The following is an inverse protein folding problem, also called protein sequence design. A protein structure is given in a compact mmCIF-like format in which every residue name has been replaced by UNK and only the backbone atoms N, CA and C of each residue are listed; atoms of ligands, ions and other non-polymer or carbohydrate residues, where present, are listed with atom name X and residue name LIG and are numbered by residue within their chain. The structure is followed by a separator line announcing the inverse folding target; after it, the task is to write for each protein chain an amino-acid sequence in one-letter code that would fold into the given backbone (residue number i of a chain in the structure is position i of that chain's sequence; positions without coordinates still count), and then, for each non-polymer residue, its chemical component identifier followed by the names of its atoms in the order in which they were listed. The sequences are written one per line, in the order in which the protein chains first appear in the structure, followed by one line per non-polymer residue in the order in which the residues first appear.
data_IF_603054192956
#
_entry.id   IF_603054192956
#
_cell.length_a   1.000
_cell.length_b   1.000
_cell.length_c   1.000
_cell.angle_alpha   90.00
_cell.angle_beta   90.00
_cell.angle_gamma   90.00
#
_symmetry.space_group_name_H-M   'P 1'
#
loop_
_entity.id
_entity.type
_entity.pdbx_description
1 polymer ?
#
# COMPACT_ATOMS: atom_id res chain seq x y z
N UNK A 1 19.09 41.34 2.83
CA UNK A 1 18.28 41.20 3.49
C UNK A 1 17.08 41.66 3.89
N UNK A 2 16.13 40.95 2.84
CA UNK A 2 14.67 41.19 2.34
C UNK A 2 13.52 40.52 3.19
N UNK A 3 13.20 41.75 3.93
CA UNK A 3 11.83 41.31 5.34
C UNK A 3 10.92 41.00 4.31
N UNK A 4 10.24 39.55 4.06
CA UNK A 4 9.25 39.05 3.30
C UNK A 4 7.78 39.25 3.87
N UNK A 5 7.62 40.18 3.51
CA UNK A 5 5.83 40.85 4.27
C UNK A 5 5.33 39.72 4.25
N UNK A 6 4.85 38.99 5.36
CA UNK A 6 3.85 37.83 5.53
C UNK A 6 2.61 38.56 5.56
N UNK A 7 1.97 38.16 4.74
CA UNK A 7 0.52 39.13 4.54
C UNK A 7 -0.34 38.67 5.27
N UNK A 8 -1.37 38.90 6.76
CA UNK A 8 -2.00 39.11 7.86
C UNK A 8 -3.45 38.41 7.11
N UNK A 9 -3.20 37.03 6.14
CA UNK A 9 -4.57 36.58 6.03
C UNK A 9 -6.10 37.14 6.80
N UNK A 10 -6.71 37.67 6.51
CA UNK A 10 -7.89 38.09 8.00
C UNK A 10 -8.36 36.80 8.54
N UNK A 11 -8.60 36.44 9.71
CA UNK A 11 -8.69 35.04 10.79
C UNK A 11 -10.12 34.89 10.18
N UNK A 12 -10.90 35.18 9.90
CA UNK A 12 -11.98 35.27 9.45
C UNK A 12 -12.43 33.85 8.19
N UNK A 13 -11.69 33.86 7.55
CA UNK A 13 -11.39 33.36 6.55
C UNK A 13 -11.08 31.65 6.67
N UNK A 14 -10.50 31.43 7.62
CA UNK A 14 -9.53 30.17 7.88
C UNK A 14 -10.63 29.48 8.90
N UNK A 15 -11.68 29.48 9.78
CA UNK A 15 -12.66 28.62 10.18
C UNK A 15 -13.06 27.47 9.78
N UNK A 16 -13.19 26.30 10.13
CA UNK A 16 -13.80 24.89 9.97
C UNK A 16 -15.19 25.44 9.67
N UNK A 17 -15.96 24.54 8.45
CA UNK A 17 -16.98 24.79 8.02
C UNK A 17 -17.70 23.67 8.33
N UNK A 18 -18.49 23.78 9.22
CA UNK A 18 -19.34 23.03 9.45
C UNK A 18 -21.18 22.72 8.97
N UNK A 19 -21.19 21.42 8.70
CA UNK A 19 -22.49 20.94 8.48
C UNK A 19 -23.23 20.07 9.05
N UNK A 20 -25.05 20.05 9.41
CA UNK A 20 -25.03 19.05 10.46
C UNK A 20 -25.73 18.04 8.90
N UNK A 21 -25.39 16.89 9.15
CA UNK A 21 -25.50 15.43 8.20
C UNK A 21 -27.11 15.02 8.80
N UNK A 22 -27.25 15.02 10.01
CA UNK A 22 -28.73 14.58 10.57
C UNK A 22 -28.40 13.71 11.84
N UNK A 23 -29.14 14.09 13.34
CA UNK A 23 -29.08 13.47 14.49
C UNK A 23 -28.17 14.16 14.99
N UNK A 24 -26.98 13.47 15.68
CA UNK A 24 -25.71 13.87 16.52
C UNK A 24 -24.59 13.78 15.06
N UNK A 25 -24.81 13.48 13.81
CA UNK A 25 -23.45 13.40 13.07
C UNK A 25 -23.59 15.40 12.52
N UNK A 26 -22.08 15.55 11.99
CA UNK A 26 -21.79 16.63 11.27
C UNK A 26 -21.08 16.12 10.50
N UNK A 27 -20.65 17.09 9.19
CA UNK A 27 -19.56 17.36 8.47
C UNK A 27 -18.89 18.20 8.42
N UNK A 28 -17.13 18.40 8.90
CA UNK A 28 -16.15 19.14 9.28
C UNK A 28 -15.80 19.44 8.19
N UNK A 29 -15.60 20.81 6.74
CA UNK A 29 -14.44 20.56 6.23
C UNK A 29 -13.46 21.28 7.27
N UNK A 30 -12.26 20.87 7.14
CA UNK A 30 -11.24 21.22 8.02
C UNK A 30 -10.53 22.57 7.30
N UNK A 31 -10.23 23.69 8.04
CA UNK A 31 -9.43 24.58 7.79
C UNK A 31 -8.20 25.03 7.29
N UNK A 32 -7.56 25.51 6.80
CA UNK A 32 -6.08 25.30 5.92
C UNK A 32 -5.24 24.78 6.82
N UNK A 33 -5.14 26.12 8.11
CA UNK A 33 -4.12 25.68 9.31
C UNK A 33 -4.25 24.54 10.32
N UNK A 34 -5.42 23.78 9.96
CA UNK A 34 -5.75 22.36 10.75
C UNK A 34 -5.04 21.66 10.16
N UNK A 35 -5.27 21.81 8.59
CA UNK A 35 -4.89 20.68 7.57
C UNK A 35 -3.28 20.87 7.68
N UNK A 36 -2.66 22.18 7.55
CA UNK A 36 -1.06 22.27 7.48
C UNK A 36 -0.84 21.32 9.04
N UNK A 37 -1.41 21.75 9.80
CA UNK A 37 -0.52 20.91 11.27
C UNK A 37 -0.97 19.53 11.10
N UNK A 38 -2.23 18.76 10.60
CA UNK A 38 -2.52 17.48 10.07
C UNK A 38 -1.46 16.56 9.04
N UNK A 39 -1.01 17.80 8.21
CA UNK A 39 -0.22 17.38 7.42
C UNK A 39 1.25 17.80 7.41
N UNK A 40 1.80 17.95 8.46
CA UNK A 40 3.21 18.49 9.11
C UNK A 40 3.91 17.92 8.42
N UNK A 41 4.07 16.40 8.70
CA UNK A 41 4.67 15.65 8.11
C UNK A 41 5.18 15.19 6.79
N UNK A 42 3.72 14.89 6.09
CA UNK A 42 3.83 14.61 4.79
C UNK A 42 4.31 15.52 3.97
N UNK A 43 3.85 17.02 4.44
CA UNK A 43 4.55 18.34 3.93
C UNK A 43 6.17 18.37 3.73
N UNK A 44 6.59 18.24 5.50
CA UNK A 44 8.22 17.85 5.31
C UNK A 44 8.40 16.90 3.90
N UNK A 45 8.01 15.47 4.26
CA UNK A 45 8.52 14.31 3.61
C UNK A 45 8.80 14.62 1.93
N UNK A 46 7.05 15.66 0.95
CA UNK A 46 7.52 15.67 0.40
C UNK A 46 8.80 16.47 -0.18
N UNK A 47 8.62 18.06 1.05
CA UNK A 47 9.50 18.41 0.45
C UNK A 47 11.08 17.53 0.57
N UNK A 48 11.57 17.20 1.11
CA UNK A 48 12.48 15.98 1.53
C UNK A 48 13.00 15.33 0.27
N UNK A 49 11.87 15.04 -0.55
CA UNK A 49 11.74 13.96 -1.46
C UNK A 49 11.32 14.95 -2.76
N UNK A 50 11.39 16.16 -3.19
CA UNK A 50 11.12 16.92 -4.25
C UNK A 50 12.75 16.84 -5.17
N UNK A 51 13.77 16.97 -4.67
CA UNK A 51 15.05 16.35 -5.45
C UNK A 51 14.76 15.31 -6.38
N UNK A 52 14.97 14.14 -5.43
CA UNK A 52 14.56 12.57 -6.37
C UNK A 52 13.40 12.80 -7.61
N UNK A 53 12.08 13.17 -7.13
CA UNK A 53 11.01 13.46 -7.89
C UNK A 53 11.22 14.63 -9.09
N UNK A 54 11.80 15.69 -9.14
CA UNK A 54 12.65 16.23 -10.16
C UNK A 54 13.40 15.84 -11.48
N UNK A 55 14.70 15.04 -10.55
CA UNK A 55 15.45 14.27 -11.09
C UNK A 55 14.97 13.08 -12.30
N UNK A 56 13.85 12.34 -11.60
CA UNK A 56 12.95 11.37 -12.08
C UNK A 56 12.29 11.77 -13.12
N UNK A 57 11.50 13.08 -12.96
CA UNK A 57 11.09 13.93 -14.02
C UNK A 57 11.65 14.27 -15.40
N UNK A 58 12.70 14.64 -15.00
CA UNK A 58 13.87 15.20 -16.20
C UNK A 58 14.18 14.02 -16.55
N UNK A 59 14.49 12.92 -15.86
CA UNK A 59 14.49 11.77 -17.19
C UNK A 59 13.48 11.05 -17.84
N UNK A 60 12.40 10.85 -17.38
CA UNK A 60 11.11 10.94 -18.17
C UNK A 60 10.78 11.91 -19.15
N UNK A 61 11.07 13.16 -19.02
CA UNK A 61 11.18 14.46 -20.08
C UNK A 61 12.03 14.26 -21.37
N UNK A 62 13.18 13.66 -20.92
CA UNK A 62 14.69 13.36 -21.86
C UNK A 62 13.85 11.75 -22.86
N UNK A 63 13.64 10.76 -22.24
CA UNK A 63 13.07 9.50 -22.49
C UNK A 63 11.94 9.25 -23.28
N UNK A 64 11.01 9.95 -22.48
CA UNK A 64 9.83 9.69 -22.74
C UNK A 64 8.86 11.08 -22.68
N UNK A 65 8.86 11.88 -23.43
CA UNK A 65 8.08 13.09 -23.19
C UNK A 65 6.67 13.09 -23.44
N UNK A 66 6.40 12.41 -24.16
CA UNK A 66 4.92 12.12 -24.14
C UNK A 66 4.49 11.35 -22.94
N UNK A 67 4.61 10.41 -21.75
CA UNK A 67 4.61 9.84 -21.03
C UNK A 67 4.85 10.82 -20.11
N UNK A 68 6.26 11.55 -19.75
CA UNK A 68 6.42 13.04 -19.08
C UNK A 68 5.15 13.71 -18.82
N UNK A 69 4.82 13.72 -20.02
CA UNK A 69 3.05 15.01 -19.33
C UNK A 69 1.95 14.69 -18.72
N UNK A 70 2.21 12.80 -18.15
CA UNK A 70 1.03 12.57 -17.54
C UNK A 70 1.57 13.18 -15.94
N UNK A 71 2.79 13.06 -15.51
CA UNK A 71 3.55 13.21 -14.27
C UNK A 71 3.88 15.05 -13.82
N UNK A 72 3.35 14.71 -12.49
CA UNK A 72 3.71 16.14 -12.03
C UNK A 72 4.09 16.14 -10.44
N UNK A 73 5.26 17.16 -10.17
CA UNK A 73 5.35 17.28 -9.08
C UNK A 73 4.58 17.70 -7.71
N UNK A 74 4.20 16.81 -6.68
CA UNK A 74 3.74 17.48 -5.83
C UNK A 74 4.15 18.70 -4.69
N UNK A 75 3.57 19.35 -4.92
CA UNK A 75 4.05 20.57 -3.85
C UNK A 75 2.60 20.49 -2.41
N UNK A 76 3.07 20.54 -1.05
CA UNK A 76 2.27 20.87 -0.31
C UNK A 76 0.95 21.66 -0.51
N UNK A 77 1.03 22.61 -1.62
CA UNK A 77 -0.33 23.45 -1.89
C UNK A 77 -1.13 22.35 -2.55
N UNK A 78 -0.66 21.40 -3.46
CA UNK A 78 -1.45 20.34 -4.12
C UNK A 78 -2.23 19.54 -3.38
N UNK A 79 -1.50 19.23 -1.76
CA UNK A 79 -2.35 18.33 -0.87
C UNK A 79 -3.40 19.58 -0.27
N UNK A 80 -2.57 20.75 -0.19
CA UNK A 80 -4.47 21.96 0.82
C UNK A 80 -4.96 21.90 -0.53
N UNK A 81 -5.09 21.90 -1.43
CA UNK A 81 -6.41 21.98 -2.63
C UNK A 81 -7.10 20.53 -2.14
N UNK A 82 -6.63 19.60 -2.04
CA UNK A 82 -7.42 18.47 -1.77
C UNK A 82 -8.50 18.55 -0.48
N UNK A 83 -10.00 18.45 -0.71
CA UNK A 83 -11.19 18.47 0.26
C UNK A 83 -10.89 17.71 1.27
N UNK A 84 -10.57 17.78 2.47
CA UNK A 84 -10.41 16.86 3.84
C UNK A 84 -11.71 17.35 4.52
N UNK A 85 -12.69 16.31 4.57
CA UNK A 85 -13.84 16.55 5.04
C UNK A 85 -13.47 15.12 6.04
N UNK A 86 -13.83 15.61 7.83
CA UNK A 86 -13.94 14.79 8.52
C UNK A 86 -15.56 14.47 9.17
N UNK A 87 -16.18 13.32 9.52
CA UNK A 87 -17.41 13.57 10.04
C UNK A 87 -17.52 13.22 11.84
N UNK A 88 -17.60 14.17 12.22
CA UNK A 88 -17.67 14.39 13.72
C UNK A 88 -19.33 13.46 14.23
N UNK A 89 -19.72 12.59 15.11
CA UNK A 89 -20.31 12.48 15.93
C UNK A 89 -20.44 13.53 17.34
N UNK A 90 -21.38 14.18 17.73
CA UNK A 90 -21.73 14.98 18.98
C UNK A 90 -23.29 14.94 19.42
N UNK A 91 -23.49 14.26 20.55
CA UNK A 91 -24.05 14.30 21.58
C UNK A 91 -25.50 15.91 22.13
N UNK A 92 -23.98 16.83 21.99
CA UNK A 92 -24.39 18.22 22.59
C UNK A 92 -24.71 19.17 21.25
N UNK A 93 -25.05 18.50 20.27
CA UNK A 93 -25.50 19.36 19.02
C UNK A 93 -24.86 20.64 18.24
N UNK A 94 -23.22 20.36 18.72
CA UNK A 94 -22.16 20.91 18.11
C UNK A 94 -20.99 20.36 18.34
N UNK A 95 -20.17 20.81 17.29
CA UNK A 95 -18.83 19.52 16.90
C UNK A 95 -17.62 19.97 18.50
N UNK A 96 -17.30 19.38 18.79
CA UNK A 96 -16.30 19.54 20.19
C UNK A 96 -14.83 19.80 20.11
N UNK A 97 -15.61 21.17 19.47
CA UNK A 97 -13.58 21.89 18.97
C UNK A 97 -13.77 22.54 20.14
N UNK A 98 -12.33 22.97 20.79
CA UNK A 98 -11.91 23.62 22.01
C UNK A 98 -11.91 25.03 20.88
N UNK A 99 -11.84 26.39 22.42
CA UNK A 99 -11.76 27.64 21.97
C UNK A 99 -11.07 27.94 20.88
N UNK A 100 -10.05 27.13 20.54
CA UNK A 100 -8.50 27.75 19.31
C UNK A 100 -9.26 26.82 18.14
N UNK A 101 -10.40 25.72 18.18
CA UNK A 101 -11.12 25.39 17.05
C UNK A 101 -9.89 24.08 16.10
N UNK A 102 -9.04 23.59 16.86
CA UNK A 102 -7.96 23.10 16.65
C UNK A 102 -8.29 21.55 16.48
N UNK A 103 -8.41 20.36 15.53
CA UNK A 103 -8.21 19.61 15.29
C UNK A 103 -7.42 18.88 16.12
N UNK A 104 -7.31 17.93 17.37
CA UNK A 104 -6.42 17.63 18.18
C UNK A 104 -6.35 16.04 17.87
N UNK A 105 -7.42 15.03 17.32
CA UNK A 105 -7.42 13.69 17.20
C UNK A 105 -8.53 13.32 16.25
N UNK A 106 -8.39 12.68 15.67
CA UNK A 106 -9.31 11.97 14.45
C UNK A 106 -8.57 10.40 14.13
N UNK A 107 -9.80 9.96 13.49
CA UNK A 107 -9.36 8.51 13.37
C UNK A 107 -9.62 8.42 11.64
N UNK A 108 -8.61 8.07 10.82
CA UNK A 108 -8.74 7.69 9.41
C UNK A 108 -9.30 6.50 9.02
N UNK A 109 -10.80 6.26 9.08
CA UNK A 109 -11.60 4.95 8.70
C UNK A 109 -11.14 4.94 7.00
N UNK A 110 -10.27 4.21 6.65
CA UNK A 110 -10.38 4.00 5.55
C UNK A 110 -11.60 2.76 5.44
N UNK A 111 -12.88 3.52 4.59
CA UNK A 111 -14.17 2.88 4.68
C UNK A 111 -14.44 1.39 4.73
N UNK A 112 -14.49 0.54 5.67
CA UNK A 112 -15.83 0.03 5.47
C UNK A 112 -16.83 -0.22 7.08
N UNK A 113 -17.59 0.95 7.24
CA UNK A 113 -18.99 0.39 8.41
C UNK A 113 -18.64 1.81 9.55
N UNK A 114 -19.95 1.79 10.37
CA UNK A 114 -20.63 2.75 11.24
C UNK A 114 -20.50 1.30 12.64
N UNK A 115 -20.18 2.15 13.65
CA UNK A 115 -21.18 1.83 15.00
C UNK A 115 -20.30 2.25 15.79
N UNK A 116 -21.90 2.64 17.21
CA UNK A 116 -21.98 3.50 18.10
C UNK A 116 -20.86 3.23 19.64
N UNK A 117 -20.67 1.77 19.87
CA UNK A 117 -20.48 1.36 21.23
C UNK A 117 -18.44 0.96 21.50
N UNK A 118 -17.60 1.86 21.27
CA UNK A 118 -16.62 1.33 21.56
C UNK A 118 -15.81 2.62 22.12
N UNK A 119 -15.43 2.71 23.26
CA UNK A 119 -14.41 3.26 24.12
C UNK A 119 -12.82 2.85 23.44
N UNK A 120 -12.33 3.64 22.69
CA UNK A 120 -11.12 4.27 21.65
C UNK A 120 -10.02 4.13 22.50
N UNK A 121 -8.61 3.29 22.64
CA UNK A 121 -7.63 3.72 23.61
C UNK A 121 -6.39 4.53 22.75
N UNK A 122 -6.02 5.23 23.58
CA UNK A 122 -5.35 6.90 23.55
C UNK A 122 -3.72 5.96 22.73
N UNK A 123 -3.45 5.31 22.38
CA UNK A 123 -2.20 5.29 21.60
C UNK A 123 -2.50 4.79 20.32
N UNK A 124 -1.62 5.12 19.16
CA UNK A 124 -1.86 5.07 17.77
C UNK A 124 -1.58 3.72 17.74
N UNK A 125 -2.63 3.00 17.43
CA UNK A 125 -3.05 1.44 17.10
C UNK A 125 -3.46 1.45 15.48
N UNK A 126 -2.98 0.68 14.47
CA UNK A 126 -3.57 0.66 13.45
C UNK A 126 -5.15 -0.47 13.45
N UNK A 127 -5.87 0.06 13.15
CA UNK A 127 -6.77 -0.53 13.77
C UNK A 127 -7.67 -0.94 11.96
N UNK A 128 -8.00 -2.46 11.84
CA UNK A 128 -8.57 -3.15 10.79
C UNK A 128 -10.00 -3.12 10.72
N UNK A 129 -10.89 -2.70 10.16
CA UNK A 129 -12.37 -3.18 10.35
C UNK A 129 -12.82 -3.58 9.22
N UNK A 130 -13.13 -5.10 9.10
CA UNK A 130 -13.71 -5.80 8.05
C UNK A 130 -15.54 -5.83 8.14
N UNK A 131 -15.88 -5.38 7.95
CA UNK A 131 -17.58 -5.25 8.07
C UNK A 131 -17.91 -6.26 7.26
N UNK A 132 -17.40 -7.03 6.08
CA UNK A 132 -17.73 -8.06 5.57
C UNK A 132 -17.21 -9.53 5.74
N UNK A 133 -16.77 -9.57 7.05
CA UNK A 133 -16.03 -10.71 7.75
C UNK A 133 -17.14 -10.79 8.57
N UNK A 134 -17.81 -11.71 9.27
CA UNK A 134 -18.48 -12.77 10.55
C UNK A 134 -17.83 -13.77 10.56
N UNK A 135 -16.83 -13.99 11.63
CA UNK A 135 -16.78 -14.93 12.36
C UNK A 135 -17.88 -15.71 13.06
N UNK A 136 -17.83 -17.29 13.37
CA UNK A 136 -18.74 -18.28 14.27
C UNK A 136 -18.38 -18.20 15.43
N UNK A 137 -19.19 -18.40 16.26
CA UNK A 137 -18.50 -18.65 17.75
C UNK A 137 -17.65 -19.57 17.86
N UNK A 138 -17.33 -20.99 17.18
CA UNK A 138 -16.28 -22.32 17.01
C UNK A 138 -14.99 -21.10 16.71
N UNK A 139 -15.15 -20.13 15.00
CA UNK A 139 -13.94 -19.71 14.95
C UNK A 139 -13.30 -18.78 15.85
N UNK A 140 -13.85 -17.80 16.75
CA UNK A 140 -13.76 -17.04 17.93
C UNK A 140 -13.07 -17.97 18.91
N UNK A 141 -13.89 -18.87 19.48
CA UNK A 141 -13.12 -20.03 20.43
C UNK A 141 -11.88 -20.67 20.27
N UNK A 142 -11.76 -20.70 18.63
CA UNK A 142 -10.26 -21.10 18.09
C UNK A 142 -9.22 -20.07 18.36
N UNK A 143 -9.38 -18.89 17.59
CA UNK A 143 -8.49 -17.80 18.08
C UNK A 143 -8.69 -17.62 19.47
N UNK A 144 -9.35 -17.52 20.35
CA UNK A 144 -8.89 -17.25 21.56
C UNK A 144 -7.93 -18.17 21.95
N UNK A 145 -8.03 -19.28 22.03
CA UNK A 145 -7.05 -20.54 22.68
C UNK A 145 -6.00 -20.49 21.73
N UNK A 146 -5.57 -19.71 20.17
CA UNK A 146 -4.72 -20.20 19.66
C UNK A 146 -3.67 -18.79 20.18
N UNK A 147 -4.50 -17.65 20.33
CA UNK A 147 -3.45 -16.62 20.91
C UNK A 147 -2.87 -17.21 22.22
N UNK A 148 -3.41 -17.67 22.90
CA UNK A 148 -2.78 -18.15 24.51
C UNK A 148 -2.09 -19.24 23.72
N UNK A 149 -1.27 -20.19 22.64
CA UNK A 149 -0.46 -20.87 21.94
C UNK A 149 0.47 -20.28 21.34
N UNK A 150 0.88 -19.04 20.96
CA UNK A 150 1.13 -18.69 19.94
C UNK A 150 2.84 -19.25 19.89
N UNK A 151 3.27 -18.51 21.49
CA UNK A 151 4.66 -19.03 21.42
C UNK A 151 4.99 -21.49 21.18
N UNK A 152 3.94 -21.96 21.50
CA UNK A 152 4.03 -23.40 21.37
C UNK A 152 4.72 -23.49 20.40
N UNK A 153 5.38 -25.18 20.32
CA UNK A 153 5.92 -25.37 19.02
C UNK A 153 4.75 -26.12 18.22
N UNK A 154 4.97 -25.92 17.17
CA UNK A 154 3.65 -26.68 16.02
C UNK A 154 3.02 -27.94 16.50
N UNK A 155 3.96 -28.72 16.90
CA UNK A 155 3.27 -30.56 17.53
C UNK A 155 2.47 -29.77 18.48
N UNK A 156 2.20 -28.83 19.76
CA UNK A 156 1.66 -28.60 20.93
C UNK A 156 0.08 -27.97 19.78
N UNK A 157 0.49 -27.30 19.24
CA UNK A 157 -0.51 -26.30 18.93
C UNK A 157 -1.54 -27.39 17.89
N UNK A 158 -0.92 -28.34 17.47
CA UNK A 158 -1.94 -29.12 16.21
C UNK A 158 -2.61 -29.94 17.40
N UNK A 159 -1.53 -30.57 18.64
CA UNK A 159 -2.20 -31.61 19.23
C UNK A 159 -3.66 -30.65 20.15
N UNK A 160 -3.21 -29.46 20.20
CA UNK A 160 -4.59 -28.66 21.61
C UNK A 160 -5.34 -28.55 20.23
N UNK A 161 -5.50 -27.41 19.09
CA UNK A 161 -6.30 -27.20 18.16
C UNK A 161 -7.38 -28.41 17.67
N UNK A 162 -6.30 -29.45 17.35
CA UNK A 162 -7.22 -30.90 16.51
C UNK A 162 -7.51 -30.39 15.06
N UNK A 163 -7.82 -31.29 14.85
CA UNK A 163 -8.01 -30.78 12.93
C UNK A 163 -9.27 -30.33 12.93
N UNK A 164 -10.61 -30.62 13.52
CA UNK A 164 -11.41 -29.54 13.65
C UNK A 164 -11.13 -27.75 13.65
N UNK A 165 -10.13 -27.71 14.69
CA UNK A 165 -9.97 -26.32 14.57
C UNK A 165 -8.94 -26.18 13.61
N UNK A 166 -8.25 -26.30 13.01
CA UNK A 166 -7.81 -26.19 12.19
C UNK A 166 -8.09 -25.60 10.64
N UNK A 167 -9.33 -26.68 10.39
CA UNK A 167 -10.37 -25.88 9.31
C UNK A 167 -10.96 -24.84 9.89
N UNK A 168 -11.37 -24.48 11.39
CA UNK A 168 -11.77 -23.00 11.36
C UNK A 168 -10.68 -22.03 11.42
N UNK A 169 -9.86 -21.98 11.73
CA UNK A 169 -8.31 -21.12 11.48
C UNK A 169 -8.63 -20.97 9.18
N UNK A 170 -8.57 -21.97 8.85
CA UNK A 170 -8.58 -21.71 7.62
C UNK A 170 -9.88 -21.20 7.15
N UNK A 171 -10.84 -21.37 7.35
CA UNK A 171 -12.00 -20.54 7.45
C UNK A 171 -12.30 -19.13 7.62
N UNK A 172 -11.18 -18.78 8.80
CA UNK A 172 -11.22 -17.30 9.47
C UNK A 172 -10.30 -16.57 8.05
N UNK A 173 -8.96 -17.22 8.00
CA UNK A 173 -8.15 -16.86 6.85
C UNK A 173 -9.15 -16.44 5.62
N UNK A 174 -9.47 -17.26 4.71
CA UNK A 174 -10.40 -17.27 3.41
C UNK A 174 -11.15 -16.51 3.62
N UNK A 175 -12.31 -16.53 4.80
CA UNK A 175 -13.08 -15.09 5.35
C UNK A 175 -12.04 -13.65 5.24
N UNK A 176 -11.18 -13.34 5.49
CA UNK A 176 -9.95 -12.38 5.63
C UNK A 176 -9.85 -12.11 4.09
N UNK A 177 -9.39 -12.90 3.64
CA UNK A 177 -9.03 -13.32 2.00
C UNK A 177 -9.70 -12.64 0.92
N UNK A 178 -11.15 -13.06 1.21
CA UNK A 178 -12.11 -12.47 0.52
C UNK A 178 -12.53 -11.04 1.10
N UNK A 179 -12.62 -10.70 1.97
CA UNK A 179 -12.97 -9.27 2.63
C UNK A 179 -12.45 -8.11 1.46
N UNK A 180 -13.48 -7.42 1.30
CA UNK A 180 -13.53 -6.53 0.14
C UNK A 180 -12.02 -5.15 0.72
N UNK A 181 -11.59 -5.12 1.85
CA UNK A 181 -10.73 -4.54 2.52
C UNK A 181 -9.48 -5.21 1.87
N UNK A 182 -9.28 -6.32 2.11
CA UNK A 182 -7.93 -7.25 1.79
C UNK A 182 -7.85 -7.17 -0.04
N UNK A 183 -8.43 -6.69 -0.82
CA UNK A 183 -8.85 -6.79 -2.24
C UNK A 183 -8.22 -5.50 -2.75
N UNK A 184 -8.74 -4.32 -1.99
CA UNK A 184 -8.68 -3.05 -2.20
C UNK A 184 -7.12 -2.87 -1.90
N UNK A 185 -6.39 -2.10 -3.22
CA UNK A 185 -4.93 -1.46 -3.10
C UNK A 185 -4.80 -0.17 -2.56
N UNK A 186 -5.31 0.49 -1.68
CA UNK A 186 -5.52 2.10 -1.05
C UNK A 186 -5.49 1.35 0.33
N UNK A 187 -6.45 0.21 0.81
CA UNK A 187 -5.94 -0.36 1.92
C UNK A 187 -5.01 -1.08 2.44
N UNK A 188 -4.55 -1.34 1.43
CA UNK A 188 -2.67 -1.90 1.61
C UNK A 188 -2.00 -0.29 1.33
N UNK A 189 -1.90 0.15 0.96
CA UNK A 189 -1.10 1.34 0.96
C UNK A 189 -1.22 1.95 2.23
N UNK A 190 -2.69 2.37 3.10
CA UNK A 190 -2.90 2.95 4.37
C UNK A 190 -1.91 1.87 5.26
N UNK A 191 -2.62 0.03 5.27
CA UNK A 191 -1.43 -0.78 5.87
C UNK A 191 -0.05 -0.36 5.89
N UNK A 192 0.68 -0.46 4.87
CA UNK A 192 2.51 0.27 4.48
C UNK A 192 2.89 1.37 5.06
N UNK A 193 1.93 2.38 5.00
CA UNK A 193 2.69 3.58 4.88
C UNK A 193 2.30 4.06 6.50
N UNK A 194 1.51 3.24 7.16
CA UNK A 194 1.21 3.71 8.77
C UNK A 194 1.92 2.63 9.63
N UNK A 195 2.38 3.90 10.80
CA UNK A 195 3.02 3.47 11.75
C UNK A 195 2.11 2.34 12.69
N UNK A 196 2.38 0.97 13.31
CA UNK A 196 4.02 0.52 13.00
C UNK A 196 4.11 -0.11 12.23
N UNK A 197 5.85 -0.14 11.04
CA UNK A 197 5.70 -0.92 9.84
C UNK A 197 5.82 -2.54 10.01
N UNK A 198 5.91 -3.08 8.96
CA UNK A 198 6.02 -4.61 8.81
C UNK A 198 6.53 -5.24 10.28
N UNK A 199 7.71 -5.13 10.10
CA UNK A 199 8.73 -5.46 11.15
C UNK A 199 7.86 -5.67 12.68
N UNK A 200 7.20 -4.42 12.87
CA UNK A 200 7.08 -3.56 14.46
C UNK A 200 5.30 -4.49 14.14
N UNK A 201 4.79 -4.52 13.13
CA UNK A 201 3.63 -4.88 12.91
C UNK A 201 3.56 -6.71 13.39
N UNK A 202 4.70 -7.34 13.02
CA UNK A 202 4.99 -8.56 13.54
C UNK A 202 5.23 -8.70 15.36
N UNK A 203 5.36 -7.72 16.15
CA UNK A 203 6.10 -7.56 17.18
C UNK A 203 4.54 -7.71 18.23
N UNK A 204 5.03 -8.81 19.06
CA UNK A 204 3.35 -9.00 19.86
C UNK A 204 3.34 -7.98 20.88
N UNK A 205 4.45 -7.32 21.21
CA UNK A 205 3.75 -6.27 22.27
C UNK A 205 3.88 -4.92 21.94
N UNK A 206 4.08 -4.77 20.82
CA UNK A 206 4.61 -3.46 20.42
C UNK A 206 3.58 -2.62 19.08
N UNK A 207 2.35 -1.96 19.15
CA UNK A 207 1.80 -1.63 18.18
C UNK A 207 1.19 -2.43 16.71
N UNK A 208 1.17 -3.45 17.53
CA UNK A 208 0.17 -5.00 16.51
C UNK A 208 -0.95 -3.84 15.63
N UNK A 209 -1.20 -4.43 14.64
CA UNK A 209 -2.43 -4.22 13.79
C UNK A 209 -3.23 -4.91 14.11
N UNK A 210 -4.89 -4.45 14.00
CA UNK A 210 -5.70 -5.11 14.96
C UNK A 210 -6.90 -5.06 13.72
N UNK A 211 -7.64 -6.13 13.92
CA UNK A 211 -8.47 -6.19 12.77
C UNK A 211 -9.79 -6.47 13.49
N UNK A 212 -10.81 -6.12 13.47
CA UNK A 212 -12.00 -5.61 14.35
C UNK A 212 -12.99 -6.14 13.06
N UNK A 213 -14.04 -7.42 13.56
CA UNK A 213 -14.86 -8.28 12.64
C UNK A 213 -15.96 -8.71 13.28
N UNK A 214 -16.92 -8.54 12.42
CA UNK A 214 -18.24 -9.29 13.17
C UNK A 214 -18.16 -10.08 13.69
N UNK A 215 -19.04 -10.44 14.51
CA UNK A 215 -19.02 -11.89 15.62
C UNK A 215 -20.56 -12.26 15.16
N UNK A 216 -20.69 -13.75 14.90
CA UNK A 216 -22.43 -14.28 14.63
C UNK A 216 -22.66 -14.60 16.20
N UNK A 217 -23.81 -13.80 16.97
CA UNK A 217 -24.78 -14.30 18.21
C UNK A 217 -25.72 -14.70 17.52
N UNK A 218 -26.40 -16.09 18.65
CA UNK A 218 -27.67 -16.53 18.02
C UNK A 218 -28.37 -15.44 19.14
N UNK A 219 -28.12 -14.17 19.24
CA UNK A 219 -29.16 -13.32 20.20
C UNK A 219 -29.43 -12.17 18.74
N UNK A 220 -30.75 -12.00 18.56
CA UNK A 220 -31.22 -10.99 17.57
C UNK A 220 -30.81 -9.39 17.87
N UNK A 221 -30.71 -8.81 18.81
CA UNK A 221 -30.28 -7.80 19.54
C UNK A 221 -29.23 -7.51 19.93
N UNK A 222 -28.02 -8.15 19.67
CA UNK A 222 -26.83 -7.99 20.07
C UNK A 222 -25.71 -8.48 19.28
N UNK A 223 -25.36 -7.26 17.71
CA UNK A 223 -24.42 -7.08 17.36
C UNK A 223 -23.14 -7.16 17.77
N UNK A 224 -22.15 -8.25 18.23
CA UNK A 224 -20.80 -8.36 18.57
C UNK A 224 -19.74 -8.26 17.85
N UNK A 225 -18.78 -7.09 17.86
CA UNK A 225 -17.76 -7.89 17.85
C UNK A 225 -16.61 -8.43 18.19
N UNK A 226 -15.64 -8.91 17.31
CA UNK A 226 -14.31 -9.44 17.82
C UNK A 226 -13.41 -8.83 17.27
N UNK A 227 -12.51 -8.43 18.02
CA UNK A 227 -11.05 -8.22 17.36
C UNK A 227 -9.63 -9.02 17.73
N UNK A 228 -8.77 -9.58 17.01
CA UNK A 228 -7.99 -9.95 16.81
C UNK A 228 -6.29 -9.08 16.03
N UNK A 229 -5.13 -9.89 16.60
CA UNK A 229 -3.86 -9.25 15.85
C UNK A 229 -3.98 -9.84 14.46
N UNK A 230 -3.08 -8.86 14.10
CA UNK A 230 -2.58 -9.32 12.60
C UNK A 230 -1.59 -10.47 12.85
N UNK A 231 -0.58 -10.53 14.08
CA UNK A 231 0.60 -11.60 13.99
C UNK A 231 -0.85 -12.91 14.54
N UNK A 232 -1.61 -12.66 14.96
CA UNK A 232 -2.39 -14.32 14.96
C UNK A 232 -3.14 -14.97 14.34
N UNK A 233 -3.35 -13.64 12.58
CA UNK A 233 -3.32 -14.28 11.33
C UNK A 233 -2.69 -14.86 11.07
N UNK A 234 -1.76 -14.30 10.92
CA UNK A 234 -0.29 -14.56 9.90
C UNK A 234 0.05 -15.97 10.32
N UNK A 235 -0.04 -16.34 11.68
CA UNK A 235 0.37 -17.38 12.08
C UNK A 235 -1.10 -18.99 11.72
N UNK A 236 -2.13 -18.18 12.29
CA UNK A 236 -3.06 -18.93 12.00
C UNK A 236 -3.37 -19.23 10.28
N UNK A 237 -2.82 -18.53 9.67
CA UNK A 237 -2.77 -18.55 8.04
C UNK A 237 -1.61 -19.90 8.09
N UNK A 238 -0.21 -19.55 8.25
CA UNK A 238 0.94 -20.82 8.65
C UNK A 238 0.21 -22.46 8.61
N UNK A 239 -0.53 -22.33 9.38
CA UNK A 239 -1.04 -23.54 10.13
C UNK A 239 -2.20 -23.97 9.01
N UNK A 240 -3.03 -23.21 8.66
CA UNK A 240 -3.75 -23.28 7.49
C UNK A 240 -3.66 -24.52 6.19
N UNK A 241 -2.37 -23.47 6.07
CA UNK A 241 -1.39 -24.15 4.87
C UNK A 241 -1.34 -25.60 4.93
N UNK A 242 -1.08 -26.21 6.03
CA UNK A 242 -1.00 -27.67 6.24
C UNK A 242 -2.70 -28.71 5.96
N UNK A 243 -3.69 -28.18 6.27
CA UNK A 243 -4.95 -28.26 5.69
C UNK A 243 -5.08 -28.60 4.46
N UNK A 244 -4.71 -27.52 3.48
CA UNK A 244 -4.77 -27.38 1.84
C UNK A 244 -3.89 -28.12 1.67
N UNK A 245 -3.34 -28.76 2.06
CA UNK A 245 -2.30 -30.33 1.10
C UNK A 245 -0.89 -28.82 0.78
N UNK A 246 -0.92 -28.10 2.22
CA UNK A 246 0.62 -27.29 1.56
C UNK A 246 1.04 -26.11 0.81
N UNK A 247 2.55 -26.03 0.87
CA UNK A 247 2.77 -24.80 -0.05
C UNK A 247 1.90 -25.50 -1.92
N UNK A 248 2.34 -26.81 -2.03
CA UNK A 248 2.04 -26.87 -3.33
C UNK A 248 0.86 -26.85 -4.68
N UNK A 249 -0.30 -26.79 -3.42
CA UNK A 249 -1.77 -26.67 -3.52
C UNK A 249 -1.79 -25.28 -3.80
N UNK A 250 -1.18 -23.89 -3.24
CA UNK A 250 -1.30 -23.24 -3.58
C UNK A 250 -0.97 -22.22 -4.06
N UNK A 251 -2.40 -21.18 -5.12
CA UNK A 251 -1.63 -20.38 -6.22
C UNK A 251 -0.58 -19.37 -5.62
N UNK A 252 0.37 -19.27 -6.47
CA UNK A 252 1.78 -18.47 -6.36
C UNK A 252 1.03 -16.91 -6.27
N UNK A 253 -0.21 -16.35 -6.19
CA UNK A 253 -0.71 -15.08 -6.09
C UNK A 253 -0.66 -15.31 -4.93
N UNK A 254 -1.84 -16.35 -4.42
CA UNK A 254 -2.07 -16.14 -2.81
C UNK A 254 -1.07 -16.13 -2.08
N UNK A 255 0.27 -16.85 -2.12
CA UNK A 255 1.42 -17.45 -1.35
C UNK A 255 1.88 -15.58 -1.58
N UNK A 256 2.10 -15.22 -2.57
CA UNK A 256 2.68 -13.71 -2.91
C UNK A 256 1.98 -12.35 -1.58
N UNK A 257 0.19 -12.74 -2.00
CA UNK A 257 -0.35 -11.83 -1.63
C UNK A 257 -0.11 -11.68 -0.17
N UNK A 258 0.46 -12.96 0.75
CA UNK A 258 0.89 -12.65 1.77
C UNK A 258 2.84 -12.45 2.17
N UNK A 259 2.92 -12.87 1.44
CA UNK A 259 4.41 -11.88 1.68
C UNK A 259 4.51 -10.38 1.83
N UNK A 260 3.06 -9.78 1.71
CA UNK A 260 3.24 -8.77 1.22
C UNK A 260 3.77 -7.20 3.16
N UNK A 261 4.28 -8.28 3.98
CA UNK A 261 4.63 -8.25 5.52
C UNK A 261 5.91 -7.79 4.89
N UNK A 262 6.44 -8.38 4.06
CA UNK A 262 7.89 -7.97 4.22
C UNK A 262 8.81 -6.14 4.08
N UNK A 263 9.45 -6.05 5.30
CA UNK A 263 9.66 -4.76 4.97
C UNK A 263 10.59 -4.17 4.13
N UNK A 264 11.20 -5.21 2.98
CA UNK A 264 12.00 -4.99 1.96
C UNK A 264 10.55 -4.24 0.99
N UNK A 265 9.70 -3.93 0.88
CA UNK A 265 8.87 -3.30 0.31
C UNK A 265 8.10 -2.04 1.24
N UNK A 266 8.76 -1.84 2.39
CA UNK A 266 8.44 -0.87 3.18
C UNK A 266 9.27 0.26 3.16
N UNK A 267 8.90 1.51 2.82
CA UNK A 267 9.81 2.83 2.78
C UNK A 267 10.42 2.76 4.39
N UNK A 268 9.96 2.16 5.29
CA UNK A 268 10.97 2.45 6.74
C UNK A 268 12.19 2.17 6.59
N UNK A 269 12.96 1.38 5.72
CA UNK A 269 14.63 0.96 5.53
C UNK A 269 15.04 2.33 4.37
N UNK A 270 13.85 3.50 3.76
CA UNK A 270 14.67 4.34 3.09
C UNK A 270 15.37 5.59 3.84
N UNK A 271 15.81 6.19 3.15
CA UNK A 271 16.33 6.96 4.00
C UNK A 271 15.66 8.17 3.96
N UNK A 272 15.58 9.25 4.69
CA UNK A 272 14.45 10.34 5.32
C UNK A 272 14.40 11.27 4.16
N UNK A 273 15.80 11.22 3.68
CA UNK A 273 16.32 12.33 2.68
C UNK A 273 16.93 12.12 1.54
N UNK A 274 16.04 11.33 0.54
CA UNK A 274 16.37 10.81 -1.02
C UNK A 274 16.72 11.79 -1.81
N UNK A 275 18.52 11.70 -2.38
CA UNK A 275 19.14 12.52 -3.65
C UNK A 275 19.99 11.88 -4.24
N UNK A 276 20.20 12.22 -5.38
CA UNK A 276 21.07 11.40 -6.22
C UNK A 276 22.43 10.31 -5.40
N UNK A 277 22.37 9.10 -5.60
CA UNK A 277 23.80 8.60 -4.62
C UNK A 277 22.93 7.62 -3.83
N UNK A 278 21.66 8.10 -2.88
CA UNK A 278 20.71 7.45 -2.19
C UNK A 278 20.58 6.03 -2.50
N UNK A 279 20.87 4.82 -1.35
CA UNK A 279 20.42 3.62 -1.59
C UNK A 279 18.53 3.86 -0.90
N UNK A 280 18.03 3.03 -2.09
CA UNK A 280 16.02 3.02 -1.51
C UNK A 280 15.83 1.78 -2.21
N UNK A 281 14.60 0.92 -0.99
CA UNK A 281 13.82 0.22 -2.29
C UNK A 281 13.28 0.23 -3.09
N UNK A 282 13.11 -0.87 -3.84
CA UNK A 282 12.56 -0.99 -5.53
C UNK A 282 10.81 -0.45 -5.56
N UNK A 283 10.77 0.63 -6.55
CA UNK A 283 9.98 0.88 -7.06
C UNK A 283 9.05 -0.29 -7.72
N UNK A 284 9.54 -1.07 -8.29
CA UNK A 284 9.15 -2.33 -9.07
C UNK A 284 8.20 -3.88 -7.60
N UNK A 285 9.21 -3.26 -6.61
CA UNK A 285 8.71 -4.82 -5.46
C UNK A 285 7.58 -4.14 -5.25
N UNK A 286 7.36 -2.81 -4.69
CA UNK A 286 6.47 -2.19 -4.39
C UNK A 286 4.92 -1.85 -5.39
N UNK A 287 5.36 -1.70 -6.46
CA UNK A 287 4.25 -2.28 -7.97
C UNK A 287 3.80 -3.59 -7.84
N UNK A 288 4.62 -4.69 -7.83
CA UNK A 288 4.33 -5.93 -7.53
C UNK A 288 3.62 -5.95 -6.48
N UNK A 289 3.41 -6.07 -5.43
CA UNK A 289 2.70 -5.69 -4.37
C UNK A 289 1.09 -5.60 -4.44
N UNK A 290 0.85 -3.95 -4.84
CA UNK A 290 -0.08 -3.12 -5.40
C UNK A 290 -1.03 -4.32 -6.74
N UNK A 291 0.17 -4.27 -7.52
CA UNK A 291 -0.45 -5.16 -8.71
C UNK A 291 -1.35 -6.54 -8.63
N UNK A 292 -0.88 -7.39 -7.55
CA UNK A 292 -1.36 -8.45 -6.61
C UNK A 292 -3.00 -8.12 -6.03
N UNK A 293 -3.00 -6.99 -5.30
CA UNK A 293 -4.42 -6.22 -5.45
C UNK A 293 -5.58 -6.83 -6.27
N UNK A 294 -7.22 -6.56 -6.00
CA UNK A 294 -7.30 -6.96 -7.10
C UNK A 294 -8.29 -5.13 -7.22
N UNK A 295 -6.71 -4.05 -8.01
CA UNK A 295 -7.26 -3.18 -8.32
C UNK A 295 -8.22 -2.67 -9.69
N UNK A 296 -9.39 -1.91 -9.51
CA UNK A 296 -9.96 -2.11 -10.47
C UNK A 296 -9.91 -0.79 -11.38
N UNK A 297 -9.17 -0.29 -10.95
CA UNK A 297 -8.72 1.26 -11.91
C UNK A 297 -7.28 1.01 -11.86
N UNK A 298 -6.60 0.56 -13.21
CA UNK A 298 -5.43 0.71 -13.15
C UNK A 298 -4.30 1.58 -13.21
N UNK A 299 -4.86 3.18 -13.89
CA UNK A 299 -4.23 4.18 -12.95
C UNK A 299 -3.95 4.42 -11.79
N UNK A 300 -5.02 3.72 -11.12
CA UNK A 300 -4.49 4.07 -9.23
C UNK A 300 -3.26 3.31 -8.79
N UNK A 301 -2.99 2.09 -9.49
CA UNK A 301 -2.41 1.36 -9.27
C UNK A 301 -0.77 1.97 -9.35
N UNK A 302 -0.97 2.93 -9.93
CA UNK A 302 0.83 3.68 -10.43
C UNK A 302 0.54 4.90 -9.36
N UNK A 303 -0.58 5.61 -9.34
CA UNK A 303 -0.73 7.01 -8.19
C UNK A 303 -0.25 6.03 -6.61
N UNK A 304 -0.86 4.76 -6.30
CA UNK A 304 -0.77 3.75 -5.27
C UNK A 304 1.40 3.52 -5.24
N UNK A 305 1.53 3.12 -6.28
CA UNK A 305 2.73 2.93 -6.43
C UNK A 305 3.79 4.11 -5.76
N UNK A 306 3.25 5.16 -6.82
CA UNK A 306 4.07 6.29 -6.50
C UNK A 306 4.06 6.60 -4.97
N UNK A 307 3.00 6.61 -4.04
CA UNK A 307 2.87 7.19 -2.87
C UNK A 307 3.42 6.23 -1.68
N UNK A 308 2.87 5.02 -2.15
CA UNK A 308 4.52 4.01 -1.37
C UNK A 308 5.79 3.78 -1.42
N UNK A 309 5.99 4.61 -2.96
CA UNK A 309 7.10 5.06 -2.90
C UNK A 309 7.64 5.79 -2.30
N UNK A 310 6.85 6.88 -1.51
CA UNK A 310 7.51 8.11 -1.26
C UNK A 310 7.80 9.15 -2.05
N UNK A 311 7.53 8.52 -3.38
CA UNK A 311 8.06 9.73 -4.61
C UNK A 311 7.44 11.24 -4.55
N UNK A 312 7.94 12.21 -4.44
CA UNK A 312 7.23 13.57 -4.61
C UNK A 312 6.44 13.71 -5.90
N UNK A 313 6.04 12.78 -6.79
CA UNK A 313 5.32 13.14 -7.90
C UNK A 313 3.54 12.42 -7.83
N UNK A 314 2.57 12.77 -8.61
CA UNK A 314 1.33 12.67 -9.16
C UNK A 314 1.27 11.78 -10.35
N UNK A 315 0.16 11.33 -11.06
CA UNK A 315 0.17 10.63 -11.93
C UNK A 315 -1.34 11.09 -12.68
N UNK A 316 -1.65 11.26 -13.84
CA UNK A 316 -2.72 11.52 -14.26
C UNK A 316 -3.44 11.72 -15.03
N UNK A 317 -2.96 10.43 -16.08
CA UNK A 317 -3.60 9.98 -17.38
C UNK A 317 -4.42 8.76 -16.98
N UNK A 318 -5.13 8.22 -17.53
CA UNK A 318 -5.95 7.13 -17.34
C UNK A 318 -5.92 6.12 -18.40
N UNK A 319 -5.57 4.56 -17.78
CA UNK A 319 -4.86 3.63 -18.60
C UNK A 319 -6.12 2.59 -17.78
N UNK A 320 -6.49 1.64 -19.06
CA UNK A 320 -7.82 0.41 -18.92
C UNK A 320 -6.28 -1.20 -19.29
N UNK A 321 -5.70 -0.98 -19.44
CA UNK A 321 -5.02 -1.80 -19.71
C UNK A 321 -3.71 -2.29 -18.33
N UNK A 322 -3.61 -3.95 -18.38
CA UNK A 322 -2.46 -3.59 -17.02
C UNK A 322 -0.84 -3.59 -17.71
N UNK A 323 -0.82 -4.25 -19.23
CA UNK A 323 0.42 -4.21 -19.50
C UNK A 323 1.14 -2.61 -19.56
N UNK A 324 -0.35 -1.34 -20.04
CA UNK A 324 0.43 0.01 -20.16
C UNK A 324 0.86 0.49 -18.83
N UNK A 325 0.17 -0.15 -17.88
CA UNK A 325 0.41 0.25 -16.21
C UNK A 325 1.74 -0.37 -15.83
N UNK A 326 2.49 -1.54 -16.43
CA UNK A 326 3.50 -2.07 -16.27
C UNK A 326 4.57 -1.29 -16.54
N UNK A 327 4.61 -0.78 -18.23
CA UNK A 327 5.49 -0.25 -18.71
C UNK A 327 5.37 1.28 -17.91
N UNK A 328 4.37 1.72 -17.62
CA UNK A 328 4.69 3.73 -17.12
C UNK A 328 5.37 3.27 -15.86
N UNK A 329 4.89 2.00 -15.05
CA UNK A 329 6.30 2.21 -13.74
C UNK A 329 7.31 1.09 -13.66
N UNK A 330 7.81 0.40 -14.85
CA UNK A 330 8.71 0.01 -15.18
C UNK A 330 9.72 1.28 -15.88
N UNK A 331 9.07 2.04 -16.76
CA UNK A 331 9.61 3.68 -16.88
C UNK A 331 10.21 4.33 -16.26
N UNK A 332 9.58 4.30 -15.14
CA UNK A 332 9.26 5.47 -14.01
C UNK A 332 10.46 4.92 -13.21
N UNK A 333 10.59 3.47 -12.74
CA UNK A 333 11.72 2.85 -12.35
C UNK A 333 13.09 3.28 -13.03
N UNK A 334 13.15 2.85 -14.22
CA UNK A 334 14.13 2.92 -15.02
C UNK A 334 14.78 4.84 -14.74
N UNK A 335 13.50 5.65 -14.58
CA UNK A 335 14.26 7.08 -14.33
C UNK A 335 14.46 7.69 -13.10
N UNK A 336 13.89 6.54 -11.92
CA UNK A 336 14.45 7.04 -10.58
C UNK A 336 16.04 6.15 -10.38
N UNK A 337 16.64 5.57 -11.21
CA UNK A 337 17.73 4.80 -11.13
C UNK A 337 17.76 3.06 -11.11
N UNK A 338 16.33 2.65 -11.08
CA UNK A 338 16.07 1.09 -10.66
C UNK A 338 16.33 0.23 -12.20
N UNK A 339 17.89 -0.39 -11.85
CA UNK A 339 18.31 -0.70 -13.34
C UNK A 339 17.22 -2.09 -13.39
N UNK A 340 16.26 -2.58 -12.82
CA UNK A 340 15.86 -4.54 -12.62
C UNK A 340 14.99 -4.44 -14.14
N UNK A 341 13.93 -3.62 -14.60
CA UNK A 341 13.04 -3.40 -15.75
C UNK A 341 14.53 -3.89 -17.11
N UNK A 342 15.60 -3.51 -17.41
CA UNK A 342 15.86 -4.11 -17.81
C UNK A 342 16.61 -5.50 -18.53
N UNK A 343 16.69 -6.39 -16.88
CA UNK A 343 16.71 -7.43 -16.82
C UNK A 343 15.48 -8.28 -17.18
N UNK A 344 14.42 -7.83 -17.66
CA UNK A 344 12.90 -8.44 -18.07
C UNK A 344 12.45 -8.06 -19.43
N UNK A 345 13.82 -7.80 -19.72
CA UNK A 345 13.98 -7.67 -21.60
C UNK A 345 13.98 -8.98 -22.40
N UNK A 346 13.08 -9.13 -22.85
CA UNK A 346 12.46 -10.30 -23.92
C UNK A 346 13.02 -9.93 -25.13
N UNK A 347 13.82 -10.96 -25.63
CA UNK A 347 13.80 -11.36 -27.64
C UNK A 347 12.39 -11.80 -28.03
N UNK A 348 11.71 -12.71 -27.48
CA UNK A 348 10.44 -13.39 -27.63
C UNK A 348 9.22 -12.54 -28.07
N UNK A 349 9.09 -11.75 -29.34
CA UNK A 349 8.70 -11.26 -30.24
C UNK A 349 7.75 -12.52 -30.67
N UNK A 350 8.26 -13.77 -30.79
CA UNK A 350 7.76 -14.96 -32.02
C UNK A 350 6.62 -15.56 -31.42
N UNK A 351 5.73 -15.87 -32.30
CA UNK A 351 3.99 -15.92 -32.23
C UNK A 351 4.10 -17.69 -32.24
N UNK A 352 4.79 -18.31 -32.07
CA UNK A 352 4.91 -20.48 -32.00
C UNK A 352 5.50 -20.70 -31.08
N UNK A 353 5.86 -20.09 -29.57
CA UNK A 353 6.28 -21.01 -28.74
C UNK A 353 6.27 -20.66 -27.33
N UNK A 354 4.72 -20.64 -27.68
CA UNK A 354 3.93 -20.03 -26.40
C UNK A 354 3.74 -21.39 -25.24
N UNK A 355 4.40 -21.17 -24.58
CA UNK A 355 4.14 -21.85 -23.52
C UNK A 355 5.16 -21.16 -21.98
N UNK A 356 5.92 -19.97 -22.10
CA UNK A 356 7.04 -19.87 -20.97
C UNK A 356 7.33 -18.36 -21.08
N UNK A 357 6.40 -17.20 -21.80
CA UNK A 357 6.55 -15.63 -21.63
C UNK A 357 4.90 -15.28 -21.97
N UNK A 358 4.64 -14.04 -21.83
CA UNK A 358 3.60 -13.51 -22.08
C UNK A 358 4.30 -12.16 -23.11
N UNK A 359 4.60 -12.96 -23.98
CA UNK A 359 4.91 -11.19 -24.85
C UNK A 359 4.08 -10.17 -24.84
N UNK A 360 4.54 -8.84 -24.33
CA UNK A 360 3.92 -7.93 -23.76
C UNK A 360 3.12 -7.22 -24.82
N UNK A 361 1.96 -7.51 -25.44
CA UNK A 361 1.38 -6.58 -26.39
C UNK A 361 1.01 -5.55 -25.78
N UNK A 362 1.65 -4.09 -26.03
CA UNK A 362 0.92 -3.13 -25.26
C UNK A 362 0.56 -2.51 -26.51
N UNK A 363 -0.94 -2.21 -26.69
CA UNK A 363 -1.83 -1.97 -28.01
C UNK A 363 -1.47 -2.73 -29.36
N UNK A 364 -1.70 -3.88 -29.02
CA UNK A 364 -1.32 -5.26 -29.64
C UNK A 364 -0.22 -4.78 -30.65
N UNK A 365 0.91 -4.07 -30.19
CA UNK A 365 1.87 -4.09 -30.65
C UNK A 365 3.41 -4.97 -29.52
N UNK A 366 4.45 -5.21 -30.01
CA UNK A 366 5.56 -6.46 -29.78
C UNK A 366 6.26 -4.74 -28.97
N UNK A 367 6.24 -5.48 -27.38
CA UNK A 367 6.83 -4.95 -26.37
C UNK A 367 8.09 -5.28 -26.22
N UNK A 368 9.34 -4.12 -25.83
CA UNK A 368 10.63 -4.64 -25.29
C UNK A 368 10.86 -5.33 -24.03
N UNK A 369 9.49 -4.93 -23.37
CA UNK A 369 9.50 -4.92 -21.80
C UNK A 369 8.48 -6.52 -22.12
N UNK A 370 9.23 -7.31 -20.85
CA UNK A 370 8.12 -8.52 -20.38
C UNK A 370 7.96 -8.73 -19.42
N UNK A 371 6.91 -9.40 -18.97
CA UNK A 371 6.17 -9.55 -17.49
C UNK A 371 7.65 -10.25 -17.12
N UNK A 372 7.86 -10.86 -15.96
CA UNK A 372 8.65 -12.21 -15.33
C UNK A 372 7.65 -13.26 -14.91
N UNK A 373 8.12 -14.42 -15.40
CA UNK A 373 7.06 -16.08 -15.63
C UNK A 373 6.53 -16.44 -14.33
N UNK A 374 7.65 -15.97 -13.12
CA UNK A 374 6.77 -15.90 -12.27
C UNK A 374 5.71 -15.23 -11.22
N UNK A 375 5.23 -14.75 -12.49
CA UNK A 375 4.55 -13.44 -11.28
C UNK A 375 5.45 -12.64 -10.87
N UNK A 376 4.87 -11.08 -10.43
CA UNK A 376 5.29 -9.73 -9.67
C UNK A 376 6.55 -10.64 -9.08
N UNK A 377 7.91 -9.70 -9.02
CA UNK A 377 8.70 -10.12 -8.14
C UNK A 377 9.00 -9.39 -7.12
N UNK A 378 8.70 -9.73 -6.18
CA UNK A 378 8.35 -9.09 -5.21
C UNK A 378 9.59 -8.66 -3.84
N UNK A 379 10.54 -9.24 -4.43
CA UNK A 379 12.36 -9.59 -4.13
C UNK A 379 13.00 -8.52 -5.02
N UNK A 380 12.78 -7.51 -4.97
CA UNK A 380 13.89 -6.66 -5.75
C UNK A 380 14.39 -6.08 -4.84
N UNK A 381 16.17 -6.15 -5.39
CA UNK A 381 17.01 -5.09 -4.83
C UNK A 381 16.90 -3.89 -4.50
N UNK A 382 17.99 -3.47 -3.29
CA UNK A 382 17.78 -2.25 -2.91
C UNK A 382 18.82 -1.31 -4.79
N UNK A 383 18.19 0.10 -4.26
CA UNK A 383 18.64 0.53 -5.48
C UNK A 383 19.48 1.95 -5.60
N UNK A 384 20.45 2.33 -6.29
CA UNK A 384 21.33 3.82 -5.72
C UNK A 384 19.83 4.55 -6.91
N UNK A 385 19.90 5.46 -6.04
CA UNK A 385 18.96 6.61 -6.52
C UNK A 385 19.86 7.32 -7.59
N UNK A 386 19.71 7.54 -8.77
CA UNK A 386 20.27 8.59 -9.57
C UNK A 386 19.97 7.88 -11.41
N UNK A 387 19.67 9.27 -12.16
CA UNK A 387 19.60 8.05 -13.71
C UNK A 387 20.54 7.15 -14.06
N UNK A 388 19.94 6.28 -14.60
CA UNK A 388 20.61 5.34 -15.56
C UNK A 388 21.45 6.28 -17.02
N UNK A 389 22.50 6.17 -16.93
CA UNK A 389 23.28 6.84 -17.73
C UNK A 389 23.17 6.07 -19.02
N UNK A 390 23.01 6.86 -20.52
CA UNK A 390 23.13 5.92 -22.03
C UNK A 390 21.57 5.45 -22.00
N UNK A 391 20.63 5.92 -21.60
CA UNK A 391 19.28 5.86 -22.33
C UNK A 391 18.96 7.16 -23.16
N UNK A 392 18.72 7.34 -23.99
CA UNK A 392 18.43 8.17 -25.40
C UNK A 392 17.32 8.37 -24.96
N UNK A 393 16.17 7.13 -25.59
CA UNK A 393 14.75 7.37 -25.81
C UNK A 393 14.13 6.10 -25.51
N UNK A 394 12.91 6.03 -24.83
CA UNK A 394 12.26 5.11 -24.38
C UNK A 394 10.58 5.26 -24.92
N UNK A 395 10.59 4.44 -26.12
CA UNK A 395 8.92 3.75 -26.37
C UNK A 395 8.14 2.91 -25.48
N UNK A 396 6.89 2.25 -25.99
CA UNK A 396 6.42 1.06 -26.03
C UNK A 396 7.11 0.43 -27.07
N UNK A 397 7.38 0.72 -27.77
CA UNK A 397 8.16 -0.56 -28.96
C UNK A 397 9.41 -1.28 -29.00
N UNK A 398 10.51 0.51 -28.77
CA UNK A 398 11.88 0.29 -28.39
C UNK A 398 12.06 1.02 -26.86
N UNK A 399 13.59 0.69 -26.61
CA UNK A 399 14.57 1.49 -26.00
C UNK A 399 15.60 1.60 -26.43
N UNK A 400 16.36 2.83 -26.51
CA UNK A 400 17.15 2.98 -27.74
C UNK A 400 18.53 3.11 -26.39
N UNK A 401 19.58 2.34 -25.71
CA UNK A 401 20.80 2.63 -24.89
C UNK A 401 21.83 2.45 -25.55
N UNK A 402 23.12 3.23 -24.77
CA UNK A 402 24.63 2.93 -24.94
C UNK A 402 24.77 1.57 -24.37
N UNK A 403 25.98 0.76 -24.54
CA UNK A 403 26.22 -0.45 -23.98
C UNK A 403 26.08 -0.44 -22.39
N UNK A 404 25.48 -0.96 -21.51
CA UNK A 404 25.34 -0.51 -20.38
C UNK A 404 25.90 -2.07 -19.71
N UNK A 405 26.65 -1.43 -19.01
CA UNK A 405 27.69 -2.56 -18.01
C UNK A 405 26.99 -2.77 -16.59
N UNK A 406 26.49 -4.34 -16.35
CA UNK A 406 26.06 -4.52 -14.86
C UNK A 406 27.19 -4.71 -14.11
N UNK A 407 27.31 -4.31 -12.74
CA UNK A 407 28.19 -4.69 -12.14
C UNK A 407 28.63 -6.12 -11.55
N UNK A 408 27.26 -7.07 -11.68
CA UNK A 408 27.17 -8.12 -11.25
C UNK A 408 26.67 -8.97 -12.49
N UNK A 409 27.20 -10.58 -12.99
CA UNK A 409 26.25 -10.90 -13.90
C UNK A 409 24.94 -11.46 -13.60
N UNK A 410 24.30 -11.21 -14.54
CA UNK A 410 23.21 -11.68 -14.47
C UNK A 410 23.20 -13.26 -14.29
N UNK A 411 23.01 -13.38 -13.38
CA UNK A 411 22.90 -14.99 -12.57
C UNK A 411 22.13 -15.61 -13.54
N UNK A 412 22.66 -16.67 -14.43
CA UNK A 412 22.39 -17.25 -15.39
C UNK A 412 21.73 -18.36 -14.43
N UNK A 413 20.35 -18.20 -13.72
CA UNK A 413 19.41 -18.99 -13.04
C UNK A 413 19.19 -20.82 -13.76
N UNK A 414 20.75 -21.37 -12.68
CA UNK A 414 20.46 -22.39 -13.35
C UNK A 414 19.85 -22.92 -12.55
N UNK A 415 18.12 -22.84 -12.53
CA UNK A 415 17.57 -24.18 -12.11
C UNK A 415 17.82 -25.57 -12.47
N UNK A 416 18.78 -26.09 -11.29
CA UNK A 416 18.92 -27.78 -11.39
C UNK A 416 17.66 -28.30 -10.55
#
# INVERSE_FOLDING_TARGET
MSATKRSSMCPKEDAPIIRPLGGSLFEVMVSRQNRINLFSDSFQKLSDNRDEATMTLRNLRAWSPELAKSFNIRDPETLLRTPFRLICESDIGYVPFDNEKVLRQFLAVSYCWRHDDIEWPANGKLLILLEDVTLTHDEVVVLEKYEDLQYEAWAEVASIIKDVGLLHLSSICQKVENSRWWSRSWCWHEFEVNKPWSNRRHHYYAHNATFIVNQYTSSIDSKSTYSFKYLTLQWARNYSMYVDGGFQKLSIDKMLRWTIGDNRTSPYNDPPRRKAGSQRSSLLARYSIVALTKCSIASDLISITINLSGLAMSFTAQFQDPDEVFFVVATLALACGEKRPLTWMSNTCSSNFAVHTIGGTIDGNSSWLSRPLGGLETFCPYFTVGGIQGVHSLTRKHIELDLLFFETPVETSSWK
#
